data_IF_809053090162
#
_entry.id   IF_809053090162
#
_cell.length_a   1.000
_cell.length_b   1.000
_cell.length_c   1.000
_cell.angle_alpha   90.00
_cell.angle_beta   90.00
_cell.angle_gamma   90.00
#
_symmetry.space_group_name_H-M   'P 1'
#
loop_
_entity.id
_entity.type
_entity.pdbx_description
1 polymer ?
#
# COMPACT_ATOMS: atom_id res chain seq x y z
N UNK A 1 -6.15 -14.07 -0.47
CA UNK A 1 -5.84 -13.18 0.68
C UNK A 1 -3.96 -12.93 0.57
N UNK A 2 -3.45 -11.65 0.20
CA UNK A 2 -2.27 -11.65 0.39
C UNK A 2 -2.10 -10.70 1.23
N UNK A 3 -0.57 -11.44 2.37
CA UNK A 3 0.41 -9.88 2.62
C UNK A 3 0.97 -9.40 2.85
N UNK A 4 0.76 -8.56 2.63
CA UNK A 4 2.40 -7.54 2.20
C UNK A 4 2.94 -6.49 3.50
N UNK A 5 3.90 -5.74 3.11
CA UNK A 5 4.93 -4.52 3.89
C UNK A 5 4.59 -3.43 3.58
N UNK A 6 4.43 -2.73 4.34
CA UNK A 6 3.83 -1.30 4.18
C UNK A 6 5.66 -0.73 4.15
N UNK A 7 5.89 -0.09 3.17
CA UNK A 7 7.23 0.10 3.09
C UNK A 7 7.52 1.54 2.95
N UNK A 8 6.84 2.73 2.86
CA UNK A 8 6.62 3.88 2.81
C UNK A 8 5.65 4.67 1.80
N UNK A 9 5.15 5.78 2.33
CA UNK A 9 4.49 7.27 1.07
C UNK A 9 4.87 7.16 0.17
N UNK A 10 3.90 7.35 -0.75
CA UNK A 10 4.45 7.64 -1.88
C UNK A 10 4.67 9.08 -1.42
N UNK A 11 5.91 9.33 -2.37
CA UNK A 11 6.36 10.69 -2.28
C UNK A 11 6.77 11.27 -3.75
N UNK A 12 6.34 12.45 -4.26
CA UNK A 12 6.42 13.08 -5.53
C UNK A 12 7.70 13.84 -5.25
N UNK A 13 7.78 14.62 -6.52
CA UNK A 13 8.70 15.43 -6.27
C UNK A 13 9.28 16.80 -5.64
N UNK A 14 8.11 16.99 -5.34
CA UNK A 14 7.79 18.13 -4.78
C UNK A 14 7.25 17.99 -3.42
N UNK A 15 6.52 16.92 -3.34
CA UNK A 15 5.82 16.51 -2.25
C UNK A 15 5.08 15.36 -1.86
N UNK A 16 4.84 14.99 -0.78
CA UNK A 16 4.09 13.59 -0.16
C UNK A 16 2.77 13.18 -1.09
N UNK A 17 2.16 12.30 -1.53
CA UNK A 17 1.49 12.39 -1.92
C UNK A 17 0.17 11.72 -0.23
N UNK A 18 -0.52 11.95 0.10
CA UNK A 18 -0.73 11.49 1.98
C UNK A 18 -1.62 10.22 1.83
N UNK A 19 -2.32 10.30 1.15
CA UNK A 19 -3.22 9.21 1.08
C UNK A 19 -2.98 7.81 0.06
N UNK A 20 -1.76 8.31 0.05
CA UNK A 20 -0.77 6.57 -1.23
C UNK A 20 0.32 6.26 -0.13
N UNK A 21 0.22 4.79 -0.32
CA UNK A 21 1.35 4.52 0.16
C UNK A 21 2.03 3.30 -0.75
N UNK A 22 3.17 2.78 -0.54
CA UNK A 22 3.82 2.10 -1.31
C UNK A 22 4.04 0.20 -0.53
N UNK A 23 3.23 -0.48 -0.88
CA UNK A 23 3.24 -2.28 -0.25
C UNK A 23 3.60 -2.60 -1.31
N UNK A 24 4.90 -3.55 -0.36
CA UNK A 24 5.23 -4.70 -1.16
C UNK A 24 4.85 -6.09 -0.84
N UNK A 25 3.72 -6.49 -2.07
CA UNK A 25 3.02 -7.75 -2.07
C UNK A 25 3.74 -8.76 -2.65
N UNK A 26 4.59 -8.48 -3.15
CA UNK A 26 5.25 -9.94 -4.62
C UNK A 26 6.43 -9.48 -4.81
N UNK A 27 7.01 -10.40 -5.75
CA UNK A 27 8.72 -9.93 -5.97
C UNK A 27 8.37 -9.18 -7.49
N UNK A 28 7.69 -9.59 -8.16
CA UNK A 28 8.04 -8.11 -9.77
C UNK A 28 6.79 -7.15 -9.93
N UNK A 29 6.78 -6.95 -10.95
CA UNK A 29 5.49 -6.39 -11.21
C UNK A 29 4.06 -6.99 -12.10
N UNK A 30 4.67 -8.35 -12.39
CA UNK A 30 3.87 -9.01 -13.04
C UNK A 30 2.68 -9.33 -11.49
N UNK A 31 3.23 -9.92 -10.63
CA UNK A 31 2.53 -10.12 -9.66
C UNK A 31 1.44 -8.99 -8.92
N UNK A 32 2.27 -7.57 -9.28
CA UNK A 32 1.32 -6.25 -9.02
C UNK A 32 -0.34 -6.44 -9.97
N UNK A 33 0.50 -6.70 -10.67
CA UNK A 33 -0.41 -6.31 -12.14
C UNK A 33 -1.75 -7.13 -11.81
N UNK A 34 -1.57 -7.89 -11.51
CA UNK A 34 -2.65 -9.11 -10.81
C UNK A 34 -3.32 -8.60 -9.85
N UNK A 35 -3.34 -7.71 -9.03
CA UNK A 35 -3.75 -7.03 -8.07
C UNK A 35 -4.38 -6.19 -8.03
N UNK A 36 -4.27 -5.06 -9.21
CA UNK A 36 -5.04 -3.90 -9.22
C UNK A 36 -6.39 -3.84 -8.97
N UNK A 37 -6.71 -2.76 -8.28
CA UNK A 37 -8.17 -2.67 -8.10
C UNK A 37 -8.54 -3.56 -7.23
N UNK A 38 -7.67 -4.57 -6.36
CA UNK A 38 -8.19 -5.16 -5.18
C UNK A 38 -8.31 -4.64 -4.20
N UNK A 39 -8.99 -4.44 -2.90
CA UNK A 39 -9.14 -3.89 -1.84
C UNK A 39 -8.11 -4.46 -1.14
N UNK A 40 -7.17 -3.15 -0.19
CA UNK A 40 -6.45 -3.08 0.71
C UNK A 40 -6.82 -2.87 2.34
N UNK A 41 -6.50 -3.92 2.93
CA UNK A 41 -6.61 -3.16 4.61
C UNK A 41 -5.84 -2.90 5.82
N UNK A 42 -5.32 -2.18 6.02
CA UNK A 42 -4.23 -1.99 6.95
C UNK A 42 -5.03 -1.78 8.62
N UNK A 43 -4.11 -2.31 9.25
CA UNK A 43 -4.42 -1.65 11.12
C UNK A 43 -3.22 -1.12 11.50
N UNK A 44 -3.64 -0.62 12.31
CA UNK A 44 -2.70 0.53 13.22
C UNK A 44 -2.75 -0.48 14.71
N UNK A 45 -1.71 0.10 15.32
CA UNK A 45 -1.56 -0.21 16.53
C UNK A 45 -2.65 -0.10 17.63
N UNK A 46 -3.28 1.31 17.42
CA UNK A 46 -4.41 1.33 18.17
C UNK A 46 -5.64 0.31 17.64
N UNK A 47 -5.70 -0.71 16.41
CA UNK A 47 -6.64 -1.06 16.20
C UNK A 47 -7.53 -0.20 15.02
N UNK A 48 -7.65 0.74 14.69
CA UNK A 48 -8.03 1.86 13.36
C UNK A 48 -7.70 0.89 12.28
N UNK A 49 -8.54 0.75 11.70
CA UNK A 49 -8.37 0.20 9.96
C UNK A 49 -8.26 1.08 8.94
N UNK A 50 -7.81 0.82 7.87
CA UNK A 50 -7.62 1.87 6.83
C UNK A 50 -7.75 1.17 5.27
N UNK A 51 -8.97 1.63 5.07
CA UNK A 51 -8.89 0.75 3.56
C UNK A 51 -9.01 1.79 2.79
N UNK A 52 -8.07 0.85 1.47
CA UNK A 52 -7.62 1.48 0.08
C UNK A 52 -7.60 0.32 -1.02
N UNK A 53 -7.25 0.80 -2.35
CA UNK A 53 -7.24 0.07 -3.55
C UNK A 53 -5.82 -0.39 -4.14
N UNK A 54 -5.47 -1.11 -4.44
CA UNK A 54 -4.47 -0.94 -5.27
C UNK A 54 -4.34 -0.06 -6.47
N UNK A 55 -3.72 0.72 -6.96
CA UNK A 55 -3.78 1.64 -8.02
C UNK A 55 -2.76 1.22 -9.41
N UNK A 56 -1.76 0.76 -9.23
CA UNK A 56 -0.55 0.54 -10.11
C UNK A 56 0.76 0.01 -9.42
N UNK A 57 1.82 -1.10 -10.21
CA UNK A 57 2.49 -1.31 -9.80
C UNK A 57 3.48 0.15 -9.57
N UNK A 58 4.44 0.17 -8.73
CA UNK A 58 5.73 1.06 -8.51
C UNK A 58 6.89 0.54 -8.70
N UNK A 59 7.48 0.56 -9.90
CA UNK A 59 8.92 -0.05 -10.40
C UNK A 59 8.49 -1.85 -11.06
N UNK A 60 9.68 -2.58 -10.41
CA UNK A 60 9.87 -3.62 -11.24
C UNK A 60 9.87 -4.74 -9.67
N UNK A 61 10.03 -4.65 -8.84
CA UNK A 61 10.36 -5.20 -7.71
C UNK A 61 9.06 -5.72 -6.55
N UNK A 62 7.98 -5.42 -7.54
CA UNK A 62 6.51 -5.69 -6.52
C UNK A 62 6.06 -5.09 -5.58
N UNK A 63 6.57 -3.85 -5.76
CA UNK A 63 5.84 -3.02 -4.48
C UNK A 63 4.52 -2.33 -5.60
N UNK A 64 3.76 -1.76 -4.73
CA UNK A 64 2.33 -1.58 -5.16
C UNK A 64 2.06 -0.14 -4.66
N UNK A 65 1.29 0.86 -5.75
CA UNK A 65 0.53 2.13 -4.72
C UNK A 65 -0.70 1.40 -4.27
N UNK A 66 -0.89 1.79 -3.05
CA UNK A 66 -2.23 1.87 -2.85
C UNK A 66 -2.63 3.12 -2.30
N UNK A 67 -4.22 3.81 -2.59
CA UNK A 67 -4.96 4.93 -2.20
C UNK A 67 -5.61 4.46 -1.12
N UNK A 68 -5.50 5.03 -0.31
CA UNK A 68 -6.41 4.95 1.20
C UNK A 68 -7.97 6.18 0.82
N UNK A 69 -8.91 5.77 1.65
CA UNK A 69 -9.88 6.81 1.63
C UNK A 69 -9.34 8.07 2.92
N UNK A 70 -8.80 7.50 3.53
CA UNK A 70 -8.32 8.56 4.85
C UNK A 70 -6.64 8.69 4.63
N UNK A 71 -6.21 9.82 4.85
CA UNK A 71 -4.30 9.35 4.98
C UNK A 71 -3.86 8.47 6.02
N UNK A 72 -3.32 7.84 6.15
CA UNK A 72 -3.11 6.36 7.30
C UNK A 72 -1.81 7.27 7.78
N UNK A 73 -1.82 7.25 9.41
CA UNK A 73 -0.81 7.66 10.48
C UNK A 73 0.56 7.31 9.93
N UNK A 74 1.59 7.97 9.96
CA UNK A 74 3.07 7.35 9.48
C UNK A 74 3.29 5.86 10.62
N UNK A 75 2.35 5.65 11.90
CA UNK A 75 2.62 4.85 12.67
C UNK A 75 2.47 3.35 12.02
N UNK A 76 1.92 3.42 10.91
CA UNK A 76 1.39 2.34 9.86
C UNK A 76 2.64 1.85 9.58
N UNK A 77 3.54 2.57 8.86
CA UNK A 77 5.42 2.12 8.12
C UNK A 77 5.52 1.35 8.46
N UNK A 78 6.06 0.21 7.97
CA UNK A 78 6.71 -1.02 8.84
C UNK A 78 6.17 -2.35 8.83
N UNK A 79 4.42 -1.60 9.12
CA UNK A 79 3.30 -3.14 9.26
C UNK A 79 2.83 -3.55 8.17
N UNK A 80 1.99 -4.27 8.29
CA UNK A 80 1.49 -5.32 7.57
C UNK A 80 0.41 -4.67 6.99
N UNK A 81 -0.01 -5.33 5.34
CA UNK A 81 -1.25 -5.25 4.78
C UNK A 81 -1.92 -6.19 4.15
N UNK A 82 -2.92 -6.30 4.16
CA UNK A 82 -4.01 -7.17 3.16
C UNK A 82 -4.55 -7.15 2.33
N UNK A 83 -4.51 -7.83 1.15
CA UNK A 83 -4.54 -7.32 -0.14
C UNK A 83 -6.47 -8.63 -0.03
N UNK A 84 -7.50 -8.30 -0.32
CA UNK A 84 -8.32 -9.35 -0.44
C UNK A 84 -9.03 -10.22 -1.75
#
# INVERSE_FOLDING_TARGET
MIIGEIMNFRIGTKRRYPRELLIKFGNSRIDIAKLIGKKVVVEDKHGNKYIGKVIKPHGNKGVAIVRFRKDPPGEVLGSKAICL
#
